data_IF_496157626489
#
_entry.id   IF_496157626489
#
_cell.length_a   1.000
_cell.length_b   1.000
_cell.length_c   1.000
_cell.angle_alpha   90.00
_cell.angle_beta   90.00
_cell.angle_gamma   90.00
#
_symmetry.space_group_name_H-M   'P 1'
#
loop_
_entity.id
_entity.type
_entity.pdbx_description
1 polymer ?
#
# COMPACT_ATOMS: atom_id res chain seq x y z
N UNK A 1 -51.38 -4.82 -37.13
CA UNK A 1 -50.51 -5.13 -35.86
C UNK A 1 -50.17 -3.58 -35.10
N UNK A 2 -50.79 -3.85 -33.85
CA UNK A 2 -50.31 -2.50 -33.59
C UNK A 2 -48.72 -2.37 -32.56
N UNK A 3 -48.20 -1.56 -31.82
CA UNK A 3 -46.81 -1.37 -31.68
C UNK A 3 -47.33 -1.60 -30.12
N UNK A 4 -46.32 -2.38 -29.38
CA UNK A 4 -46.46 -2.20 -27.95
C UNK A 4 -46.63 -0.95 -26.99
N UNK A 5 -45.83 0.36 -27.85
CA UNK A 5 -45.92 1.55 -27.25
C UNK A 5 -47.27 1.82 -27.24
N UNK A 6 -47.81 1.64 -28.52
CA UNK A 6 -49.36 1.99 -28.62
C UNK A 6 -50.03 1.34 -27.73
N UNK A 7 -49.89 -0.14 -27.72
CA UNK A 7 -51.07 -0.40 -26.91
C UNK A 7 -50.83 -0.05 -25.04
N UNK A 8 -49.62 0.35 -24.78
CA UNK A 8 -49.03 1.08 -23.39
C UNK A 8 -49.93 1.92 -23.12
N UNK A 9 -50.01 2.85 -24.27
CA UNK A 9 -50.35 4.46 -24.04
C UNK A 9 -52.25 4.14 -24.01
N UNK A 10 -52.57 3.10 -24.72
CA UNK A 10 -54.07 2.62 -24.88
C UNK A 10 -54.28 2.19 -23.26
N UNK A 11 -53.93 1.56 -23.01
CA UNK A 11 -53.87 0.95 -21.75
C UNK A 11 -53.98 2.00 -20.64
N UNK A 12 -52.98 3.14 -20.55
CA UNK A 12 -52.87 4.17 -19.61
C UNK A 12 -53.94 5.12 -19.47
N UNK A 13 -54.24 5.48 -20.75
CA UNK A 13 -55.72 5.85 -21.00
C UNK A 13 -56.86 5.56 -19.72
N UNK A 14 -56.99 4.25 -20.48
CA UNK A 14 -58.51 3.70 -19.29
C UNK A 14 -57.85 3.26 -17.79
N UNK A 15 -56.95 2.74 -17.72
CA UNK A 15 -56.49 3.18 -16.04
C UNK A 15 -56.46 4.49 -15.10
N UNK A 16 -56.35 5.56 -16.03
CA UNK A 16 -56.61 6.65 -15.81
C UNK A 16 -58.16 7.29 -15.66
N UNK A 17 -58.97 6.67 -16.49
CA UNK A 17 -60.41 6.82 -16.80
C UNK A 17 -61.40 5.87 -15.81
N UNK A 18 -60.54 5.24 -14.81
CA UNK A 18 -61.26 4.22 -14.39
C UNK A 18 -62.29 2.99 -15.00
N UNK A 19 -61.51 3.13 -16.24
CA UNK A 19 -62.18 1.93 -16.86
C UNK A 19 -61.80 0.62 -17.50
N UNK A 20 -62.48 0.02 -18.14
CA UNK A 20 -62.06 -1.86 -18.04
C UNK A 20 -62.15 -2.12 -19.88
N UNK A 21 -60.95 -1.66 -20.28
CA UNK A 21 -60.48 -2.37 -21.59
C UNK A 21 -60.71 -3.83 -22.22
N UNK A 22 -61.73 -4.07 -23.02
CA UNK A 22 -62.00 -5.26 -23.40
C UNK A 22 -60.69 -5.72 -24.26
N UNK A 23 -59.36 -5.87 -23.75
CA UNK A 23 -58.18 -6.08 -24.98
C UNK A 23 -58.58 -7.14 -26.40
N UNK A 24 -58.49 -6.88 -27.08
CA UNK A 24 -58.84 -8.14 -28.42
C UNK A 24 -57.22 -8.89 -27.96
N UNK A 25 -57.70 -10.05 -29.10
CA UNK A 25 -56.51 -11.55 -29.02
C UNK A 25 -55.25 -10.90 -29.47
N UNK A 26 -54.82 -10.03 -30.20
CA UNK A 26 -54.16 -9.13 -30.60
C UNK A 26 -53.36 -8.67 -29.90
N UNK A 27 -53.95 -7.67 -28.69
CA UNK A 27 -53.68 -7.05 -27.94
C UNK A 27 -52.82 -7.51 -26.93
N UNK A 28 -53.84 -9.43 -26.59
CA UNK A 28 -53.33 -9.88 -24.98
C UNK A 28 -51.80 -10.83 -25.60
N UNK A 29 -51.91 -11.00 -27.13
CA UNK A 29 -50.81 -11.84 -27.56
C UNK A 29 -49.39 -10.29 -27.73
N UNK A 30 -49.55 -9.47 -27.92
CA UNK A 30 -48.65 -8.59 -27.70
C UNK A 30 -48.01 -8.04 -26.74
N UNK A 31 -48.70 -8.63 -25.63
CA UNK A 31 -48.43 -8.29 -24.44
C UNK A 31 -47.80 -9.16 -23.84
N UNK A 32 -48.26 -10.77 -23.98
CA UNK A 32 -47.38 -11.64 -23.72
C UNK A 32 -45.83 -12.11 -24.63
N UNK A 33 -45.80 -11.56 -25.46
CA UNK A 33 -44.68 -11.80 -25.83
C UNK A 33 -43.77 -10.51 -25.74
N UNK A 34 -44.37 -9.33 -25.57
CA UNK A 34 -43.32 -8.64 -24.80
C UNK A 34 -42.60 -8.79 -23.46
N UNK A 35 -43.71 -9.18 -22.50
CA UNK A 35 -43.41 -9.90 -21.07
C UNK A 35 -42.20 -11.12 -21.14
N UNK A 36 -42.30 -11.78 -22.13
CA UNK A 36 -41.65 -13.03 -22.38
C UNK A 36 -40.26 -12.45 -22.64
N UNK A 37 -40.31 -11.36 -23.43
CA UNK A 37 -38.95 -10.81 -24.14
C UNK A 37 -38.36 -10.03 -23.19
N UNK A 38 -38.81 -9.67 -21.82
CA UNK A 38 -38.25 -8.88 -21.06
C UNK A 38 -38.03 -9.61 -19.77
N UNK A 39 -38.11 -11.33 -19.63
CA UNK A 39 -37.86 -12.34 -18.80
C UNK A 39 -35.99 -12.36 -18.68
N UNK A 40 -35.65 -11.97 -17.76
CA UNK A 40 -34.33 -12.30 -17.68
C UNK A 40 -33.82 -13.49 -17.86
N UNK A 41 -33.47 -13.95 -19.20
CA UNK A 41 -33.32 -15.21 -19.31
C UNK A 41 -32.04 -15.57 -18.01
N UNK A 42 -32.82 -17.34 -17.59
CA UNK A 42 -32.01 -17.53 -16.21
C UNK A 42 -30.84 -18.17 -16.64
N UNK A 43 -30.51 -18.36 -17.67
CA UNK A 43 -29.04 -18.38 -17.91
C UNK A 43 -28.35 -17.15 -18.03
N UNK A 44 -28.69 -15.80 -18.65
CA UNK A 44 -27.98 -14.53 -18.13
C UNK A 44 -27.45 -14.50 -16.92
N UNK A 45 -28.23 -14.86 -16.28
CA UNK A 45 -28.14 -14.37 -14.36
C UNK A 45 -27.42 -15.17 -13.93
N UNK A 46 -27.11 -16.64 -14.64
CA UNK A 46 -26.51 -17.62 -13.73
C UNK A 46 -24.84 -17.33 -13.74
N UNK A 47 -24.67 -17.09 -15.51
CA UNK A 47 -23.44 -16.75 -15.92
C UNK A 47 -23.25 -15.32 -15.33
N UNK A 48 -23.92 -14.40 -15.30
CA UNK A 48 -23.61 -12.91 -13.66
C UNK A 48 -22.90 -13.26 -12.74
N UNK A 49 -23.83 -14.25 -12.28
CA UNK A 49 -23.49 -14.52 -10.87
C UNK A 49 -22.19 -15.46 -10.92
N UNK A 50 -21.70 -16.34 -11.68
CA UNK A 50 -20.55 -17.17 -12.03
C UNK A 50 -19.35 -16.13 -11.87
N UNK A 51 -19.67 -15.24 -12.87
CA UNK A 51 -18.78 -13.71 -13.11
C UNK A 51 -17.71 -13.36 -12.17
N UNK A 52 -19.31 -12.59 -10.99
CA UNK A 52 -19.38 -12.25 -9.78
C UNK A 52 -18.51 -12.66 -8.88
N UNK A 53 -18.66 -14.04 -8.54
CA UNK A 53 -17.93 -15.09 -7.79
C UNK A 53 -16.38 -14.79 -8.04
N UNK A 54 -16.35 -15.06 -9.31
CA UNK A 54 -14.68 -15.85 -10.11
C UNK A 54 -14.03 -14.20 -9.60
N UNK A 55 -14.86 -12.83 -9.95
CA UNK A 55 -14.36 -11.49 -9.81
C UNK A 55 -14.09 -11.09 -8.19
N UNK A 56 -15.02 -11.29 -7.38
CA UNK A 56 -14.51 -11.83 -6.18
C UNK A 56 -13.69 -11.88 -5.45
N UNK A 57 -13.67 -13.81 -5.95
CA UNK A 57 -12.10 -14.08 -5.54
C UNK A 57 -10.69 -13.74 -6.25
N UNK A 58 -10.62 -13.63 -7.59
CA UNK A 58 -9.62 -12.51 -7.90
C UNK A 58 -9.19 -11.61 -7.10
N UNK A 59 -10.14 -10.74 -6.60
CA UNK A 59 -9.77 -9.68 -5.86
C UNK A 59 -9.23 -10.28 -4.50
N UNK A 60 -9.66 -11.40 -3.58
CA UNK A 60 -9.11 -11.79 -2.66
C UNK A 60 -7.33 -12.27 -2.88
N UNK A 61 -7.67 -12.43 -3.71
CA UNK A 61 -6.58 -13.62 -4.47
C UNK A 61 -4.91 -12.51 -4.33
N UNK A 62 -5.72 -11.02 -4.92
CA UNK A 62 -5.11 -9.69 -5.06
C UNK A 62 -4.52 -8.90 -3.76
N UNK A 63 -5.62 -9.30 -3.17
CA UNK A 63 -5.76 -8.54 -1.91
C UNK A 63 -4.44 -9.47 -0.73
N UNK A 64 -4.34 -10.65 -1.01
CA UNK A 64 -3.95 -11.57 -0.54
C UNK A 64 -2.40 -11.39 -0.45
N UNK A 65 -1.79 -11.12 -2.17
CA UNK A 65 -0.76 -11.16 -2.39
C UNK A 65 -0.20 -9.22 -2.24
N UNK A 66 -1.13 -8.45 -1.99
CA UNK A 66 -1.16 -7.45 -1.68
C UNK A 66 -0.21 -7.05 -0.25
N UNK A 67 -1.25 -7.49 0.57
CA UNK A 67 -0.93 -7.57 1.90
C UNK A 67 0.83 -8.12 1.94
N UNK A 68 1.22 -8.99 1.10
CA UNK A 68 2.95 -9.09 1.30
C UNK A 68 3.70 -7.89 0.59
N UNK A 69 3.54 -7.10 0.00
CA UNK A 69 4.12 -5.80 -1.00
C UNK A 69 4.06 -4.76 0.20
N UNK A 70 3.27 -4.78 1.18
CA UNK A 70 3.24 -3.24 1.87
C UNK A 70 4.02 -3.89 2.89
N UNK A 71 4.83 -4.62 3.67
CA UNK A 71 6.19 -4.24 4.76
C UNK A 71 7.03 -3.32 4.17
N UNK A 72 6.73 -2.33 3.83
CA UNK A 72 8.01 -0.98 3.48
C UNK A 72 8.89 -1.28 4.11
N UNK A 73 10.48 -1.68 3.53
CA UNK A 73 11.56 -2.07 4.36
C UNK A 73 11.50 -1.25 5.29
N UNK A 74 10.97 -1.75 6.38
CA UNK A 74 11.38 -0.59 7.55
C UNK A 74 12.81 -0.18 8.10
N UNK A 75 13.50 -1.29 8.11
CA UNK A 75 14.60 -0.94 8.19
C UNK A 75 15.74 0.34 7.18
N UNK A 76 15.10 -0.25 5.98
CA UNK A 76 15.60 0.84 4.74
C UNK A 76 15.05 2.39 5.03
N UNK A 77 13.32 2.56 5.31
CA UNK A 77 12.95 3.67 5.74
C UNK A 77 13.82 4.29 7.39
N UNK A 78 14.50 4.07 7.94
CA UNK A 78 15.49 4.34 8.67
C UNK A 78 16.57 4.71 8.68
N UNK A 79 17.09 4.00 7.17
CA UNK A 79 18.64 4.50 6.24
C UNK A 79 18.16 5.72 5.20
N UNK A 80 16.78 6.01 5.16
CA UNK A 80 16.89 7.06 4.53
C UNK A 80 16.39 8.02 5.06
N UNK A 81 16.02 8.26 5.92
CA UNK A 81 15.97 9.22 7.66
C UNK A 81 17.61 9.34 7.93
N UNK A 82 18.01 8.34 8.18
CA UNK A 82 19.82 8.56 8.67
C UNK A 82 20.92 9.26 7.62
N UNK A 83 20.17 9.10 5.72
CA UNK A 83 20.99 9.77 4.83
C UNK A 83 20.74 11.40 5.25
N UNK A 84 19.64 11.69 4.96
CA UNK A 84 19.25 12.92 5.47
C UNK A 84 19.54 13.91 6.27
N UNK A 85 19.83 12.60 7.69
CA UNK A 85 20.71 13.64 8.80
C UNK A 85 22.06 13.26 8.95
N UNK A 86 22.77 12.63 8.21
CA UNK A 86 24.19 12.62 7.84
C UNK A 86 24.50 13.83 6.95
N UNK A 87 23.60 14.03 6.17
CA UNK A 87 23.81 15.45 5.52
C UNK A 87 23.98 16.81 6.30
N UNK A 88 22.61 16.53 6.88
CA UNK A 88 22.65 17.74 8.05
C UNK A 88 23.90 17.99 8.88
N UNK A 89 24.21 16.68 9.42
CA UNK A 89 25.46 16.68 10.39
C UNK A 89 26.70 16.76 9.71
N UNK A 90 27.00 16.78 8.45
CA UNK A 90 28.14 17.15 7.65
C UNK A 90 28.09 18.33 7.83
N UNK A 91 27.18 19.49 7.10
CA UNK A 91 26.58 20.84 7.01
C UNK A 91 27.37 21.39 8.25
N UNK A 92 26.91 20.72 8.99
CA UNK A 92 26.63 21.42 10.90
C UNK A 92 27.97 21.44 11.40
N UNK A 93 28.63 20.37 11.08
CA UNK A 93 30.04 19.84 11.39
C UNK A 93 30.89 19.56 10.91
N UNK A 94 31.35 20.03 9.98
CA UNK A 94 32.47 19.63 8.62
C UNK A 94 33.74 19.09 9.03
N UNK A 95 34.28 18.49 8.79
CA UNK A 95 35.64 18.21 9.20
C UNK A 95 36.79 18.86 9.24
N UNK A 96 37.69 19.05 9.87
CA UNK A 96 38.08 18.00 10.91
C UNK A 96 37.51 17.47 11.92
N UNK A 97 36.63 16.77 12.52
CA UNK A 97 35.79 15.96 13.22
C UNK A 97 36.33 14.66 13.45
N UNK A 98 35.56 14.50 15.07
CA UNK A 98 35.94 13.19 15.92
C UNK A 98 34.41 12.37 15.71
N UNK A 99 34.09 12.09 14.25
CA UNK A 99 32.96 11.31 13.72
C UNK A 99 33.28 10.27 14.31
N UNK A 100 34.78 9.36 14.32
CA UNK A 100 34.41 8.18 15.09
C UNK A 100 34.13 8.02 17.01
N UNK A 101 34.58 8.89 17.62
CA UNK A 101 34.29 9.22 19.13
C UNK A 101 32.56 9.36 19.36
N UNK A 102 32.07 10.36 18.39
CA UNK A 102 30.24 10.91 17.76
C UNK A 102 29.25 8.85 17.51
N UNK A 103 30.63 8.69 16.56
CA UNK A 103 29.63 6.92 16.92
C UNK A 103 29.46 6.04 18.30
N UNK A 104 30.42 5.99 18.77
CA UNK A 104 30.88 5.54 20.53
C UNK A 104 29.51 6.20 21.21
N UNK A 105 29.10 7.12 21.40
CA UNK A 105 28.31 8.19 22.11
C UNK A 105 27.15 7.88 21.58
N UNK A 106 26.54 7.87 20.41
CA UNK A 106 25.17 7.63 19.42
C UNK A 106 24.65 6.23 19.73
N UNK A 107 25.73 5.43 19.79
CA UNK A 107 25.82 4.00 20.37
C UNK A 107 25.14 3.65 21.98
N UNK A 108 25.81 4.22 22.41
CA UNK A 108 25.32 4.38 24.31
C UNK A 108 24.20 5.08 24.30
N UNK A 109 23.75 6.10 23.08
CA UNK A 109 22.45 6.31 23.47
C UNK A 109 21.17 6.27 22.69
N UNK A 110 21.42 4.99 21.92
CA UNK A 110 20.46 3.37 21.13
C UNK A 110 20.56 2.57 22.75
N UNK A 111 21.55 2.23 22.86
CA UNK A 111 21.57 1.12 24.31
C UNK A 111 20.37 1.63 25.34
N UNK A 112 20.57 3.18 25.59
CA UNK A 112 20.04 3.92 26.85
C UNK A 112 18.64 3.54 26.40
N UNK A 113 18.12 4.37 25.17
CA UNK A 113 16.90 4.47 25.00
C UNK A 113 16.19 3.00 25.00
N UNK A 114 16.54 2.06 24.00
CA UNK A 114 16.47 0.51 24.19
C UNK A 114 16.07 0.54 25.76
N UNK A 115 17.26 0.76 27.22
CA UNK A 115 16.57 0.49 28.40
C UNK A 115 15.14 1.19 28.64
N UNK A 116 15.16 2.18 28.32
CA UNK A 116 14.13 3.33 28.99
C UNK A 116 13.18 2.58 28.33
N UNK A 117 12.98 2.08 26.95
CA UNK A 117 11.97 1.54 26.49
C UNK A 117 11.43 0.25 27.14
N UNK A 118 12.42 -0.49 26.97
CA UNK A 118 12.08 -1.77 27.97
C UNK A 118 11.27 -1.44 28.67
N UNK A 119 11.42 -0.39 30.24
CA UNK A 119 11.29 0.27 31.33
C UNK A 119 10.09 0.83 31.27
N UNK A 120 9.50 1.04 30.17
CA UNK A 120 8.03 1.98 29.89
C UNK A 120 8.17 3.55 29.73
N UNK A 121 9.68 3.84 29.97
CA UNK A 121 9.79 5.36 29.67
C UNK A 121 9.89 5.90 29.01
N UNK A 122 10.00 5.20 27.74
CA UNK A 122 10.42 5.92 26.27
C UNK A 122 9.31 5.31 25.24
N UNK A 123 9.02 5.84 24.00
CA UNK A 123 7.87 5.44 23.15
C UNK A 123 9.08 5.25 21.99
N UNK A 124 8.62 3.79 21.42
CA UNK A 124 9.59 2.90 20.38
C UNK A 124 10.09 4.41 19.31
N UNK A 125 9.52 5.32 19.00
CA UNK A 125 9.86 6.20 17.99
C UNK A 125 11.02 6.95 18.13
N UNK A 126 11.33 7.09 20.14
CA UNK A 126 12.37 7.59 20.00
C UNK A 126 13.59 6.91 20.07
N UNK A 127 13.49 5.25 20.74
CA UNK A 127 14.53 4.63 19.76
C UNK A 127 15.34 4.81 18.86
N UNK A 128 13.80 4.58 17.37
CA UNK A 128 14.23 4.90 16.57
C UNK A 128 14.44 6.36 15.77
N UNK A 129 14.21 7.11 16.41
CA UNK A 129 15.38 8.40 16.50
C UNK A 129 17.01 7.92 16.74
N UNK A 130 17.23 7.29 17.64
CA UNK A 130 18.89 7.19 18.22
C UNK A 130 19.30 6.32 17.18
N UNK A 131 18.67 5.53 17.00
CA UNK A 131 19.43 4.55 15.79
C UNK A 131 18.97 5.37 14.61
N UNK A 132 18.44 6.35 13.98
CA UNK A 132 19.02 7.18 13.04
C UNK A 132 20.44 8.17 13.36
N UNK A 133 20.16 8.79 14.21
CA UNK A 133 21.17 9.22 14.53
C UNK A 133 22.51 8.47 15.01
N UNK A 134 22.77 6.98 15.27
CA UNK A 134 23.85 6.40 15.17
C UNK A 134 24.17 5.85 13.53
N UNK A 135 23.28 5.68 12.50
CA UNK A 135 23.50 5.37 11.42
C UNK A 135 24.39 6.54 10.51
N UNK A 136 23.45 7.59 11.07
CA UNK A 136 24.14 8.67 10.68
C UNK A 136 25.73 8.86 10.77
N UNK A 137 25.93 8.63 12.02
CA UNK A 137 27.31 8.38 12.67
C UNK A 137 27.78 8.11 11.53
N UNK A 138 27.70 6.48 11.60
CA UNK A 138 28.14 5.44 10.44
C UNK A 138 28.36 6.08 8.67
N UNK A 139 26.95 6.65 8.61
CA UNK A 139 27.42 6.82 7.04
C UNK A 139 27.87 7.99 7.07
N UNK A 140 28.41 9.08 7.96
CA UNK A 140 29.67 9.97 8.04
C UNK A 140 31.23 9.23 8.23
N UNK A 141 30.87 8.91 9.05
CA UNK A 141 31.88 7.47 9.01
C UNK A 141 32.86 7.11 8.00
N UNK A 142 32.25 6.24 6.77
CA UNK A 142 32.26 5.66 6.09
C UNK A 142 32.63 6.51 4.72
N UNK A 143 32.09 7.78 4.54
CA UNK A 143 32.12 8.90 3.66
C UNK A 143 33.13 9.70 4.47
N UNK A 144 33.38 10.76 5.18
CA UNK A 144 34.29 11.47 5.24
C UNK A 144 35.26 10.84 6.42
N UNK A 145 35.29 10.24 7.20
CA UNK A 145 36.42 9.59 8.00
C UNK A 145 35.94 10.23 9.24
N UNK A 146 37.68 10.51 9.94
CA UNK A 146 37.60 11.45 11.41
C UNK A 146 38.83 11.46 11.16
N UNK A 147 39.38 12.91 10.42
CA UNK A 147 40.39 13.54 10.45
C UNK A 147 41.20 13.60 11.64
N UNK A 148 40.26 13.73 12.79
CA UNK A 148 41.46 14.14 14.31
C UNK A 148 42.16 12.83 14.51
N UNK A 149 41.60 11.36 14.12
CA UNK A 149 41.80 10.05 14.93
C UNK A 149 42.66 9.63 13.35
N UNK A 150 43.15 10.44 12.21
CA UNK A 150 43.47 10.14 11.08
C UNK A 150 42.85 8.89 9.92
N UNK A 151 42.04 8.68 10.35
CA UNK A 151 41.21 7.89 9.74
C UNK A 151 40.36 7.80 8.02
N UNK A 152 41.21 7.48 7.36
CA UNK A 152 40.43 7.62 5.92
C UNK A 152 39.65 6.77 5.00
N UNK A 153 38.16 6.71 4.88
CA UNK A 153 38.17 5.67 4.14
C UNK A 153 38.82 5.37 3.11
N UNK A 154 38.54 4.07 2.51
CA UNK A 154 39.41 3.52 1.14
C UNK A 154 37.95 4.16 -0.19
N UNK A 155 38.62 5.12 -1.69
CA UNK A 155 38.02 5.56 -2.01
C UNK A 155 36.90 4.60 -3.14
N UNK A 156 37.09 3.16 -2.72
CA UNK A 156 35.99 2.48 -3.65
C UNK A 156 35.54 1.54 -2.39
N UNK A 157 33.94 1.49 -1.73
CA UNK A 157 33.67 0.31 -0.94
C UNK A 157 34.64 -0.74 -0.78
N UNK A 158 35.31 -1.21 -0.27
CA UNK A 158 36.22 -2.64 -0.11
C UNK A 158 35.27 -3.62 -1.01
N UNK A 159 36.15 -3.86 -2.49
CA UNK A 159 36.11 -4.72 -3.01
C UNK A 159 35.31 -6.36 -2.29
N UNK A 160 34.73 -7.01 -1.83
CA UNK A 160 34.42 -8.11 -0.84
C UNK A 160 35.84 -9.13 -1.21
N UNK A 161 36.54 -9.18 0.13
CA UNK A 161 37.93 -10.37 0.08
C UNK A 161 36.64 -11.52 0.32
N UNK A 162 36.07 -12.34 -1.09
CA UNK A 162 35.84 -13.76 -1.05
C UNK A 162 37.12 -14.66 0.23
N UNK A 163 36.43 -15.19 1.38
CA UNK A 163 36.83 -16.24 1.88
C UNK A 163 37.93 -15.35 3.21
N UNK A 164 37.29 -15.61 4.60
CA UNK A 164 37.83 -16.64 5.29
C UNK A 164 37.02 -17.16 6.18
N UNK A 165 36.74 -18.85 6.31
CA UNK A 165 35.80 -19.65 6.86
C UNK A 165 36.65 -19.28 8.34
N UNK A 166 35.73 -18.23 9.71
CA UNK A 166 36.04 -18.58 10.74
C UNK A 166 35.54 -19.96 11.22
N UNK A 167 36.76 -21.07 12.18
CA UNK A 167 36.38 -22.19 12.71
C UNK A 167 35.58 -21.70 14.30
#
# INVERSE_FOLDING_TARGET
MRDITALAQHLRVYAEEFSYPVLSPDDCKTLVDALEARQPHHNGLMQLSNELVMAKQRIAELESGTTTASQSDYFASLVAMARVSAEKAMRKFPQPNYVLLKVAEEAGEVVQAGVHYAEKRMEWQQVEGEIVQLLAMLIRLVTEGDQINGITPPAAGIQVIEGDNYD
#
